data_IF_362005900443
#
_entry.id   IF_362005900443
#
_cell.length_a   1.000
_cell.length_b   1.000
_cell.length_c   1.000
_cell.angle_alpha   90.00
_cell.angle_beta   90.00
_cell.angle_gamma   90.00
#
_symmetry.space_group_name_H-M   'P 1'
#
loop_
_entity.id
_entity.type
_entity.pdbx_description
1 polymer ?
#
# COMPACT_ATOMS: atom_id res chain seq x y z
N UNK A 1 -9.77 14.71 -16.93
CA UNK A 1 -9.57 13.20 -16.49
C UNK A 1 -9.48 13.23 -14.99
N UNK A 2 -9.83 13.01 -14.14
CA UNK A 2 -9.72 13.14 -12.62
C UNK A 2 -9.54 11.58 -12.29
N UNK A 3 -8.64 11.15 -12.17
CA UNK A 3 -7.81 9.87 -11.54
C UNK A 3 -7.76 9.78 -9.78
N UNK A 4 -9.14 9.88 -9.29
CA UNK A 4 -9.19 9.72 -8.00
C UNK A 4 -9.33 7.79 -7.12
N UNK A 5 -7.96 8.19 -6.74
CA UNK A 5 -7.23 7.30 -5.89
C UNK A 5 -7.30 7.95 -4.47
N UNK A 6 -8.30 8.17 -4.29
CA UNK A 6 -8.87 8.98 -2.92
C UNK A 6 -8.17 7.52 -1.92
N UNK A 7 -7.37 7.36 -1.33
CA UNK A 7 -6.78 7.03 0.05
C UNK A 7 -6.85 5.67 0.22
N UNK A 8 -5.27 4.91 -0.17
CA UNK A 8 -5.10 3.51 0.21
C UNK A 8 -5.27 3.34 2.12
N UNK A 9 -5.83 2.00 2.11
CA UNK A 9 -6.04 2.47 3.71
C UNK A 9 -5.74 1.19 3.98
N UNK A 10 -4.72 0.91 5.13
CA UNK A 10 -3.77 -0.03 5.33
C UNK A 10 -3.97 -0.50 7.03
N UNK A 11 -3.41 -1.94 7.23
CA UNK A 11 -3.63 -2.47 8.39
C UNK A 11 -2.75 -2.74 8.57
N UNK A 12 -1.58 -2.33 9.06
CA UNK A 12 0.00 -2.80 9.47
C UNK A 12 0.15 -3.73 10.82
N UNK A 13 0.61 -4.81 10.69
CA UNK A 13 0.60 -5.89 11.52
C UNK A 13 2.29 -6.23 11.59
N UNK A 14 3.09 -6.06 11.43
CA UNK A 14 4.41 -6.04 11.58
C UNK A 14 5.57 -5.84 12.12
N UNK A 15 6.56 -5.91 13.00
CA UNK A 15 7.63 -5.39 13.73
C UNK A 15 8.42 -4.26 12.79
N UNK A 16 8.83 -4.12 11.43
CA UNK A 16 8.95 -3.44 10.87
C UNK A 16 7.95 -1.86 9.86
N UNK A 17 7.12 -1.99 10.87
CA UNK A 17 6.38 -0.54 10.63
C UNK A 17 6.53 0.45 10.08
N UNK A 18 7.85 0.88 10.86
CA UNK A 18 8.83 2.17 10.40
C UNK A 18 8.82 2.27 8.56
N UNK A 19 9.54 1.09 8.52
CA UNK A 19 10.53 0.99 7.16
C UNK A 19 9.07 0.90 6.45
N UNK A 20 8.06 0.11 6.47
CA UNK A 20 7.02 0.44 5.56
C UNK A 20 6.37 1.96 5.19
N UNK A 21 6.30 2.77 6.78
CA UNK A 21 5.58 3.69 6.97
C UNK A 21 6.52 4.46 5.86
N UNK A 22 7.96 4.34 5.92
CA UNK A 22 9.29 4.99 5.06
C UNK A 22 9.08 5.36 3.22
N UNK A 23 8.93 4.17 3.38
CA UNK A 23 8.22 3.41 2.18
C UNK A 23 6.79 4.05 1.40
N UNK A 24 6.06 4.31 1.83
CA UNK A 24 4.94 5.00 1.99
C UNK A 24 4.98 6.12 1.92
N UNK A 25 5.73 6.77 2.31
CA UNK A 25 5.80 8.54 2.50
C UNK A 25 6.94 9.07 1.09
N UNK A 26 7.70 8.22 0.86
CA UNK A 26 8.73 8.40 0.17
C UNK A 26 7.80 7.84 -1.45
N UNK A 27 7.06 6.94 -1.65
CA UNK A 27 6.33 6.83 -2.81
C UNK A 27 5.56 8.09 -2.92
N UNK A 28 4.75 8.86 -1.94
CA UNK A 28 3.81 9.53 -1.78
C UNK A 28 4.50 11.19 -2.17
N UNK A 29 5.93 11.24 -1.62
CA UNK A 29 6.68 12.29 -2.38
C UNK A 29 6.93 12.23 -3.57
N UNK A 30 7.51 11.14 -4.43
CA UNK A 30 7.79 10.94 -5.57
C UNK A 30 6.74 10.95 -6.47
N UNK A 31 5.50 10.38 -6.13
CA UNK A 31 4.42 11.00 -6.84
C UNK A 31 3.62 12.39 -6.29
N UNK A 32 4.39 12.78 -6.17
CA UNK A 32 3.56 14.48 -5.85
C UNK A 32 4.06 15.46 -7.09
N UNK A 33 2.46 15.99 -7.46
CA UNK A 33 2.76 16.82 -9.18
C UNK A 33 2.24 18.90 -8.19
N UNK A 34 3.41 19.54 -8.40
CA UNK A 34 2.81 20.88 -7.79
C UNK A 34 3.20 20.69 -6.45
N UNK A 35 3.38 19.93 -5.49
CA UNK A 35 3.62 19.77 -4.07
C UNK A 35 2.08 19.68 -3.88
N UNK A 36 1.60 18.92 -4.15
CA UNK A 36 0.11 18.32 -4.12
C UNK A 36 0.70 16.63 -4.23
N UNK A 37 -0.01 16.37 -2.99
CA UNK A 37 0.09 14.70 -2.99
C UNK A 37 -1.37 13.93 -3.84
N UNK A 38 -0.60 13.21 -5.02
CA UNK A 38 -2.19 13.07 -5.30
C UNK A 38 -2.12 11.05 -5.39
N UNK A 39 -1.25 10.44 -4.39
CA UNK A 39 -1.13 8.93 -3.83
C UNK A 39 -1.12 9.97 -2.24
N UNK A 40 -2.02 9.26 -1.67
CA UNK A 40 -1.83 9.09 -0.07
C UNK A 40 -2.10 7.54 0.77
N UNK A 41 -1.12 7.40 1.38
CA UNK A 41 -1.58 6.39 2.39
C UNK A 41 -1.74 6.17 3.74
N UNK A 42 -2.77 6.02 3.90
CA UNK A 42 -3.09 6.44 5.90
C UNK A 42 -3.29 4.65 6.69
N UNK A 43 -4.00 4.51 7.55
CA UNK A 43 -4.29 3.35 8.22
C UNK A 43 -5.93 3.71 8.47
N UNK A 44 -6.36 2.28 7.81
CA UNK A 44 -7.78 2.25 8.34
C UNK A 44 -8.53 2.70 9.25
N UNK A 45 -9.55 2.82 8.35
CA UNK A 45 -10.69 3.10 9.60
C UNK A 45 -11.94 2.52 9.16
N UNK A 46 -12.95 3.07 10.17
CA UNK A 46 -14.54 1.76 9.95
C UNK A 46 -14.89 2.40 8.55
N UNK A 47 -15.12 4.01 8.39
CA UNK A 47 -15.68 4.33 7.56
C UNK A 47 -14.98 4.01 5.99
N UNK A 48 -14.32 3.45 5.97
CA UNK A 48 -13.32 3.02 4.33
C UNK A 48 -13.94 1.97 3.76
N UNK A 49 -15.05 1.13 4.51
CA UNK A 49 -15.60 0.42 4.14
C UNK A 49 -14.88 -0.88 3.65
N UNK A 50 -14.76 -1.67 2.50
CA UNK A 50 -13.53 -2.77 2.52
C UNK A 50 -12.81 -2.45 0.82
N UNK A 51 -12.73 -0.92 1.12
CA UNK A 51 -11.45 -0.83 -0.13
C UNK A 51 -10.01 -0.34 0.92
N UNK A 52 -9.19 -1.26 0.97
CA UNK A 52 -8.16 -1.24 1.48
C UNK A 52 -7.11 -2.52 1.11
N UNK A 53 -5.81 -2.33 1.21
CA UNK A 53 -4.77 -2.94 1.53
C UNK A 53 -4.76 -4.21 2.99
N UNK A 54 -4.66 -5.11 3.18
CA UNK A 54 -3.85 -5.65 4.20
C UNK A 54 -2.49 -6.19 3.73
N UNK A 55 -1.37 -5.54 4.65
CA UNK A 55 -0.07 -5.76 4.17
C UNK A 55 0.14 -6.70 5.64
N UNK A 56 0.82 -8.02 5.13
CA UNK A 56 0.95 -9.07 5.82
C UNK A 56 2.43 -10.14 5.50
N UNK A 57 3.02 -10.61 6.61
CA UNK A 57 4.39 -11.33 6.79
C UNK A 57 3.57 -13.01 5.86
N UNK A 58 4.02 -13.45 4.67
CA UNK A 58 3.89 -14.88 4.32
C UNK A 58 5.11 -14.65 3.06
N UNK A 59 4.73 -15.70 2.13
CA UNK A 59 6.18 -16.19 1.42
C UNK A 59 5.93 -15.08 0.15
N UNK A 60 7.57 -14.74 -0.08
CA UNK A 60 7.82 -13.65 -1.46
C UNK A 60 6.98 -12.58 -1.24
N UNK A 61 7.63 -11.91 -1.91
CA UNK A 61 6.95 -10.21 -2.41
C UNK A 61 5.61 -10.35 -3.36
N UNK A 62 4.37 -9.83 -2.95
CA UNK A 62 3.72 -9.87 -3.99
C UNK A 62 2.44 -9.38 -3.60
N UNK A 63 1.58 -8.24 -4.26
CA UNK A 63 0.44 -7.96 -4.33
C UNK A 63 -0.23 -7.83 -5.27
N UNK A 64 -1.50 -7.63 -5.45
CA UNK A 64 -2.59 -7.16 -6.05
C UNK A 64 -2.57 -6.16 -7.12
N UNK A 65 -2.86 -6.00 -8.37
CA UNK A 65 -2.77 -5.22 -9.25
C UNK A 65 -3.93 -4.11 -9.19
N UNK A 66 -3.96 -2.78 -8.93
CA UNK A 66 -4.85 -1.96 -8.64
C UNK A 66 -6.11 -2.11 -7.51
N UNK A 67 -7.10 -1.47 -7.87
CA UNK A 67 -8.47 -1.26 -6.60
C UNK A 67 -9.48 -2.74 -7.54
N UNK A 68 -9.24 -3.99 -7.03
CA UNK A 68 -10.83 -4.20 -7.18
C UNK A 68 -11.76 -3.90 -6.15
N UNK A 69 -12.79 -3.80 -7.51
CA UNK A 69 -14.45 -3.73 -7.12
C UNK A 69 -14.99 -5.03 -6.16
N UNK A 70 -14.84 -6.13 -6.73
CA UNK A 70 -15.47 -7.25 -5.88
C UNK A 70 -14.87 -7.32 -4.66
N UNK A 71 -15.48 -7.71 -3.85
CA UNK A 71 -15.26 -7.91 -2.34
C UNK A 71 -14.52 -9.12 -2.27
N UNK A 72 -14.68 -10.01 -2.98
CA UNK A 72 -14.27 -11.78 -2.92
C UNK A 72 -12.75 -11.92 -3.11
N UNK A 73 -11.92 -11.02 -3.93
CA UNK A 73 -10.70 -10.66 -4.29
C UNK A 73 -9.86 -10.63 -2.70
N UNK A 74 -8.80 -11.43 -2.55
CA UNK A 74 -8.09 -11.29 -1.54
C UNK A 74 -7.13 -9.91 -1.93
N UNK A 75 -7.20 -8.86 -0.95
CA UNK A 75 -6.32 -7.27 -1.19
C UNK A 75 -4.75 -7.30 -0.52
N UNK A 76 -4.69 -8.91 -0.33
CA UNK A 76 -3.16 -8.97 0.61
C UNK A 76 -1.95 -8.95 0.26
N UNK A 77 -1.62 -7.68 0.39
CA UNK A 77 0.62 -7.44 -0.17
C UNK A 77 1.23 -8.06 0.90
N UNK A 78 1.84 -9.26 0.13
CA UNK A 78 2.79 -10.03 1.36
C UNK A 78 4.29 -9.71 1.52
N UNK A 79 4.77 -9.62 2.04
CA UNK A 79 6.04 -9.37 2.46
C UNK A 79 6.88 -10.29 3.17
N UNK A 80 7.56 -11.12 2.55
CA UNK A 80 8.44 -11.78 3.65
C UNK A 80 9.47 -11.19 4.00
N UNK A 81 9.42 -11.75 5.57
CA UNK A 81 10.16 -11.19 6.65
C UNK A 81 11.99 -12.31 6.33
N UNK A 82 13.20 -11.95 5.99
CA UNK A 82 13.42 -10.37 6.29
C UNK A 82 13.41 -9.75 4.80
N UNK A 83 13.34 -10.72 3.60
CA UNK A 83 14.15 -10.78 2.19
C UNK A 83 12.98 -9.52 1.86
N UNK A 84 12.15 -9.38 2.09
CA UNK A 84 10.58 -8.59 0.91
C UNK A 84 11.06 -7.13 1.94
N UNK A 85 11.77 -6.90 2.95
CA UNK A 85 11.58 -5.68 4.04
C UNK A 85 12.83 -4.76 3.67
N UNK A 86 12.60 -4.53 2.48
CA UNK A 86 13.62 -3.12 1.75
C UNK A 86 12.46 -2.25 1.07
N UNK A 87 13.13 -0.67 1.32
CA UNK A 87 11.98 0.70 1.02
C UNK A 87 11.72 0.17 -0.41
N UNK A 88 12.83 0.20 -1.87
CA UNK A 88 12.49 -0.54 -2.84
C UNK A 88 11.23 -1.44 -2.99
N UNK A 89 11.32 -2.39 -2.70
CA UNK A 89 10.50 -3.61 -2.81
C UNK A 89 9.02 -3.39 -2.10
N UNK A 90 8.93 -2.87 -1.23
CA UNK A 90 7.75 -2.02 -0.42
C UNK A 90 7.24 -1.41 -1.36
N UNK A 91 7.75 -0.26 -1.79
CA UNK A 91 7.41 0.72 -3.39
C UNK A 91 6.75 -0.28 -4.23
N UNK A 92 7.64 -0.89 -4.28
CA UNK A 92 7.23 -1.60 -6.06
C UNK A 92 5.78 -2.29 -5.51
N UNK A 93 5.43 -3.31 -4.43
CA UNK A 93 4.37 -3.68 -4.31
C UNK A 93 3.01 -2.87 -4.23
N UNK A 94 3.51 -1.61 -3.46
CA UNK A 94 2.64 -0.41 -3.42
C UNK A 94 2.31 -0.16 -4.62
N UNK A 95 3.14 0.35 -5.76
CA UNK A 95 2.88 0.52 -6.77
C UNK A 95 1.84 -0.54 -7.79
N UNK A 96 1.71 -1.29 -7.68
CA UNK A 96 1.50 -2.59 -7.98
C UNK A 96 -0.64 -2.34 -7.56
N UNK A 97 -0.39 -1.78 -6.20
CA UNK A 97 -1.47 -1.65 -6.28
C UNK A 97 -2.64 -0.32 -6.25
N UNK A 98 -1.80 0.96 -7.17
CA UNK A 98 -2.67 1.49 -7.55
C UNK A 98 -3.10 1.35 -8.88
#
# INVERSE_FOLDING_TARGET
MKYRLTRLCLIIGIADRNLIINAMRTLESLTAVNNVLCVQFREKVDSDGPYYITIQNGVGCSSIIGRYTDYTVDRTMILETPSCLYTGIVMHELIHTL
#
